data_IF_264770765718
#
_entry.id   IF_264770765718
#
_cell.length_a   1.000
_cell.length_b   1.000
_cell.length_c   1.000
_cell.angle_alpha   90.00
_cell.angle_beta   90.00
_cell.angle_gamma   90.00
#
_symmetry.space_group_name_H-M   'P 1'
#
loop_
_entity.id
_entity.type
_entity.pdbx_description
1 polymer ?
#
# COMPACT_ATOMS: atom_id res chain seq x y z
N UNK A 1 -17.71 12.61 -16.48
CA UNK A 1 -16.16 13.06 -16.91
C UNK A 1 -16.68 13.45 -18.31
N UNK A 2 -15.89 14.92 -18.39
CA UNK A 2 -15.80 15.07 -19.88
C UNK A 2 -14.97 14.00 -20.80
N UNK A 3 -15.38 13.86 -21.86
CA UNK A 3 -15.36 12.75 -23.06
C UNK A 3 -13.84 12.76 -22.95
N UNK A 4 -13.22 13.79 -23.06
CA UNK A 4 -12.07 14.62 -23.54
C UNK A 4 -10.65 14.15 -22.49
N UNK A 5 -11.02 13.86 -21.53
CA UNK A 5 -9.62 12.94 -20.04
C UNK A 5 -9.37 12.17 -20.29
N UNK A 6 -8.48 11.99 -20.73
CA UNK A 6 -7.76 10.32 -21.09
C UNK A 6 -7.29 9.92 -19.22
N UNK A 7 -6.80 10.82 -18.54
CA UNK A 7 -6.46 10.28 -16.86
C UNK A 7 -7.06 11.68 -16.07
N UNK A 8 -6.85 11.38 -14.90
CA UNK A 8 -7.13 12.11 -13.69
C UNK A 8 -5.64 11.91 -12.82
N UNK A 9 -4.50 12.26 -13.01
CA UNK A 9 -3.28 12.35 -12.13
C UNK A 9 -3.84 13.22 -10.83
N UNK A 10 -3.32 12.38 -9.83
CA UNK A 10 -3.09 12.08 -7.99
C UNK A 10 -2.01 13.46 -8.13
N UNK A 11 -2.00 14.62 -8.61
CA UNK A 11 -0.95 15.66 -7.33
C UNK A 11 -0.58 16.74 -6.58
N UNK A 12 -0.27 16.56 -5.70
CA UNK A 12 -0.17 17.91 -4.61
C UNK A 12 0.82 18.84 -4.51
N UNK A 13 0.62 20.13 -4.63
CA UNK A 13 1.67 20.93 -4.37
C UNK A 13 2.77 20.64 -3.32
N UNK A 14 4.27 20.48 -3.74
CA UNK A 14 5.34 20.39 -3.12
C UNK A 14 5.85 22.02 -2.51
N UNK A 15 4.83 22.32 -1.29
CA UNK A 15 4.90 23.96 -0.76
C UNK A 15 6.03 24.01 -0.21
N UNK A 16 6.94 22.94 0.64
CA UNK A 16 7.92 23.23 0.93
C UNK A 16 9.29 23.92 0.28
N UNK A 17 9.04 22.76 -1.15
CA UNK A 17 10.51 23.26 -2.29
C UNK A 17 9.57 24.94 -3.01
N UNK A 18 8.83 24.72 -3.40
CA UNK A 18 7.56 26.08 -3.90
C UNK A 18 7.89 26.86 -2.69
N UNK A 19 8.67 27.08 -1.50
CA UNK A 19 8.45 28.35 -0.30
C UNK A 19 7.54 28.95 -0.45
N UNK A 20 5.74 28.28 -0.36
CA UNK A 20 4.88 28.86 -0.58
C UNK A 20 4.29 29.30 1.27
N UNK A 21 4.27 30.99 0.96
CA UNK A 21 3.86 31.66 2.25
C UNK A 21 2.99 31.11 2.89
N UNK A 22 2.80 31.18 4.29
CA UNK A 22 1.32 30.68 5.07
C UNK A 22 1.07 32.39 5.43
N UNK A 23 -0.31 32.69 4.78
CA UNK A 23 -1.39 33.76 5.23
C UNK A 23 -1.89 33.60 5.94
N UNK A 24 -3.12 34.02 6.92
CA UNK A 24 -4.18 34.65 7.72
C UNK A 24 -5.25 34.93 6.22
N UNK A 25 -5.32 33.89 5.32
CA UNK A 25 -6.38 34.54 4.33
C UNK A 25 -7.93 33.61 3.89
N UNK A 26 -7.75 32.13 4.71
CA UNK A 26 -8.62 31.56 4.23
C UNK A 26 -9.66 31.80 5.33
N UNK A 27 -11.12 32.09 5.00
CA UNK A 27 -12.57 32.63 5.34
C UNK A 27 -12.78 31.12 5.93
N UNK A 28 -13.34 31.02 7.40
CA UNK A 28 -13.82 30.43 8.60
C UNK A 28 -15.30 30.18 7.54
N UNK A 29 -15.93 28.97 7.31
CA UNK A 29 -17.10 29.06 7.10
C UNK A 29 -18.10 28.41 8.72
N UNK A 30 -18.83 29.15 9.01
CA UNK A 30 -19.63 28.63 9.74
C UNK A 30 -21.24 28.56 9.89
N UNK A 31 -21.96 27.31 9.74
CA UNK A 31 -23.42 27.31 9.17
C UNK A 31 -23.31 27.53 7.67
N UNK A 32 -22.12 27.31 6.87
CA UNK A 32 -22.33 27.68 5.44
C UNK A 32 -22.14 29.38 5.21
N UNK A 33 -21.94 30.07 6.22
CA UNK A 33 -21.77 31.76 6.40
C UNK A 33 -20.18 31.83 6.33
N UNK A 34 -19.79 32.86 5.44
CA UNK A 34 -18.59 33.10 6.14
C UNK A 34 -18.34 34.44 6.91
N UNK A 35 -17.46 33.97 8.20
CA UNK A 35 -17.08 34.62 9.15
C UNK A 35 -16.16 35.41 9.03
N UNK A 36 -15.69 36.68 9.39
CA UNK A 36 -14.65 37.36 10.01
C UNK A 36 -13.43 36.89 10.22
N UNK A 37 -13.46 35.63 10.53
CA UNK A 37 -12.27 34.95 11.15
C UNK A 37 -11.62 34.04 9.98
N UNK A 38 -10.62 34.74 9.94
CA UNK A 38 -8.75 34.59 9.12
C UNK A 38 -8.47 33.30 10.29
N UNK A 39 -8.17 32.52 9.15
CA UNK A 39 -7.30 31.11 9.31
C UNK A 39 -6.13 31.15 8.33
N UNK A 40 -4.89 30.20 8.85
CA UNK A 40 -3.69 29.92 8.19
C UNK A 40 -4.34 29.36 7.06
N UNK A 41 -3.63 29.42 5.85
CA UNK A 41 -3.97 29.13 4.44
C UNK A 41 -2.28 29.06 3.64
N UNK A 42 -1.98 28.08 3.31
CA UNK A 42 -0.74 27.95 2.37
C UNK A 42 -1.21 28.19 1.07
N UNK A 43 -0.51 29.65 0.53
CA UNK A 43 -0.61 30.15 -0.30
C UNK A 43 0.50 29.88 -1.96
N UNK A 44 0.04 28.88 -2.65
CA UNK A 44 0.87 28.67 -3.83
C UNK A 44 1.80 29.50 -4.42
N UNK A 45 3.02 29.33 -4.67
CA UNK A 45 3.66 30.45 -5.63
C UNK A 45 4.46 29.94 -6.76
N UNK A 46 4.17 28.87 -7.41
CA UNK A 46 4.30 28.31 -8.57
C UNK A 46 3.83 27.26 -9.14
N UNK A 47 4.00 27.19 -10.23
CA UNK A 47 2.85 25.87 -10.92
C UNK A 47 3.92 24.57 -11.49
N UNK A 48 5.31 24.52 -10.30
CA UNK A 48 6.16 23.64 -10.96
C UNK A 48 6.64 22.57 -9.94
N UNK A 49 6.63 22.46 -8.76
CA UNK A 49 6.77 21.52 -7.20
C UNK A 49 5.82 21.28 -7.35
N UNK A 50 5.48 20.05 -7.98
CA UNK A 50 4.43 19.12 -7.37
C UNK A 50 5.22 17.64 -7.08
N UNK A 51 4.45 16.75 -6.31
CA UNK A 51 4.44 15.48 -5.42
C UNK A 51 3.18 14.74 -6.53
N UNK A 52 4.00 13.75 -7.30
CA UNK A 52 2.72 12.39 -8.19
C UNK A 52 2.82 11.43 -7.40
N UNK A 53 1.28 11.25 -6.78
CA UNK A 53 1.27 10.04 -6.28
C UNK A 53 1.59 9.01 -7.44
N UNK A 54 2.58 8.12 -7.31
CA UNK A 54 3.07 7.25 -8.80
C UNK A 54 2.27 5.50 -8.18
N UNK A 55 1.53 5.39 -7.07
CA UNK A 55 1.31 4.00 -7.20
C UNK A 55 -0.13 4.40 -6.46
N UNK A 56 -1.04 5.57 -7.12
CA UNK A 56 -2.33 5.56 -7.08
C UNK A 56 -2.74 4.12 -7.37
N UNK A 57 -4.24 4.13 -6.89
CA UNK A 57 -5.37 3.26 -6.96
C UNK A 57 -5.99 3.53 -8.05
N UNK A 58 -6.18 4.83 -8.65
CA UNK A 58 -6.77 4.60 -10.07
C UNK A 58 -5.91 4.96 -10.64
N UNK A 59 -5.77 4.48 -12.38
CA UNK A 59 -4.69 4.64 -13.45
C UNK A 59 -3.61 4.63 -13.16
N UNK A 60 -2.73 3.92 -12.35
CA UNK A 60 -2.01 3.53 -11.67
C UNK A 60 -0.79 3.49 -12.84
N UNK A 61 -0.93 2.30 -13.52
CA UNK A 61 0.14 2.92 -15.63
C UNK A 61 0.25 3.73 -15.73
N UNK A 62 -0.68 4.86 -16.06
CA UNK A 62 -0.64 6.58 -16.25
C UNK A 62 0.28 7.31 -15.01
N UNK A 63 -0.04 7.09 -13.69
CA UNK A 63 0.98 7.79 -12.91
C UNK A 63 2.70 6.99 -12.85
N UNK A 64 2.80 5.70 -13.15
CA UNK A 64 4.26 5.25 -13.28
C UNK A 64 4.61 5.73 -14.17
N UNK A 65 4.21 6.47 -15.90
CA UNK A 65 3.96 6.78 -16.67
C UNK A 65 4.94 8.28 -16.65
N UNK A 66 3.93 9.07 -16.23
CA UNK A 66 4.21 10.31 -15.71
C UNK A 66 5.21 10.61 -14.54
N UNK A 67 5.58 9.38 -13.96
CA UNK A 67 6.56 9.81 -12.89
C UNK A 67 8.63 9.41 -13.39
N UNK A 68 8.14 8.78 -14.57
CA UNK A 68 9.27 8.09 -15.30
C UNK A 68 10.40 7.27 -14.44
N UNK A 69 8.92 6.25 -13.71
CA UNK A 69 9.98 5.58 -13.06
C UNK A 69 10.04 4.03 -13.37
N UNK A 70 11.26 3.89 -14.12
CA UNK A 70 11.34 1.98 -14.19
C UNK A 70 10.16 1.56 -13.51
N UNK A 71 9.12 0.29 -13.66
CA UNK A 71 9.18 -0.78 -12.73
C UNK A 71 9.21 -1.73 -13.30
N UNK A 72 10.38 -2.41 -12.86
CA UNK A 72 10.29 -3.96 -13.23
C UNK A 72 9.16 -4.64 -13.48
N UNK A 73 8.34 -5.00 -14.54
CA UNK A 73 7.65 -6.00 -14.81
C UNK A 73 7.82 -7.21 -14.29
N UNK A 74 6.89 -7.62 -12.68
CA UNK A 74 7.26 -8.76 -12.29
C UNK A 74 6.54 -10.32 -12.81
N UNK A 75 7.42 -10.86 -14.12
CA UNK A 75 7.08 -12.06 -14.07
C UNK A 75 6.40 -13.00 -13.27
N UNK A 76 6.30 -14.06 -14.04
CA UNK A 76 5.43 -15.25 -13.41
C UNK A 76 6.14 -15.94 -12.43
N UNK A 77 7.79 -15.90 -13.01
CA UNK A 77 8.88 -16.47 -12.06
C UNK A 77 9.11 -15.59 -11.28
N UNK A 78 9.30 -14.81 -10.92
CA UNK A 78 8.80 -13.91 -9.93
C UNK A 78 8.14 -13.74 -8.46
N UNK A 79 7.14 -14.42 -8.84
CA UNK A 79 6.07 -14.30 -8.59
C UNK A 79 5.82 -15.83 -7.30
N UNK A 80 6.38 -16.90 -8.41
CA UNK A 80 6.38 -17.64 -8.03
C UNK A 80 7.15 -18.40 -6.96
N UNK A 81 8.53 -17.55 -7.36
CA UNK A 81 10.05 -17.33 -5.85
C UNK A 81 9.08 -16.90 -5.02
N UNK A 82 8.60 -15.77 -5.23
CA UNK A 82 8.32 -14.75 -3.85
C UNK A 82 7.18 -16.07 -2.78
N UNK A 83 5.88 -16.60 -3.94
CA UNK A 83 5.43 -17.54 -2.69
C UNK A 83 6.00 -18.26 -2.50
N UNK A 84 6.77 -18.98 -2.42
CA UNK A 84 7.42 -20.00 -1.90
C UNK A 84 8.27 -19.52 -1.08
N UNK A 85 9.02 -18.52 -1.48
CA UNK A 85 9.81 -17.98 -0.20
C UNK A 85 8.75 -17.60 0.94
N UNK A 86 8.02 -16.83 0.94
CA UNK A 86 6.94 -16.48 1.73
C UNK A 86 6.43 -17.21 2.59
N UNK A 87 6.08 -18.50 1.60
CA UNK A 87 5.51 -20.02 2.67
C UNK A 87 6.42 -20.37 3.12
N UNK A 88 7.74 -20.50 3.31
CA UNK A 88 8.87 -21.14 3.85
C UNK A 88 9.23 -20.04 4.82
N UNK A 89 8.91 -19.20 5.33
CA UNK A 89 9.03 -18.39 5.98
C UNK A 89 8.28 -18.32 6.56
N UNK A 90 6.89 -18.07 6.15
CA UNK A 90 5.59 -18.83 7.31
C UNK A 90 5.88 -19.96 7.77
N UNK A 91 5.86 -20.67 7.61
CA UNK A 91 6.46 -22.50 7.91
C UNK A 91 7.19 -22.58 9.16
N UNK A 92 8.40 -21.55 9.22
CA UNK A 92 9.38 -21.53 9.39
C UNK A 92 9.09 -20.47 10.88
N UNK A 93 8.14 -19.84 10.84
CA UNK A 93 7.90 -18.56 11.59
C UNK A 93 6.88 -19.50 12.29
N UNK A 94 5.37 -20.07 12.43
CA UNK A 94 4.68 -21.27 12.73
C UNK A 94 5.24 -22.14 13.78
N UNK A 95 6.24 -22.57 13.12
CA UNK A 95 7.45 -23.89 13.62
C UNK A 95 7.90 -23.22 15.05
N UNK A 96 8.39 -21.81 14.94
CA UNK A 96 8.64 -21.40 16.30
C UNK A 96 7.51 -20.85 17.35
N UNK A 97 6.27 -20.07 16.76
CA UNK A 97 5.20 -19.59 17.77
C UNK A 97 4.36 -19.96 18.27
N UNK A 98 3.78 -21.49 17.18
CA UNK A 98 2.79 -22.23 17.45
C UNK A 98 2.85 -23.22 18.50
N UNK A 99 1.84 -23.51 19.54
CA UNK A 99 2.08 -24.28 20.29
C UNK A 99 2.04 -26.05 19.61
N UNK A 100 3.18 -26.51 20.03
CA UNK A 100 3.11 -28.17 19.21
C UNK A 100 1.79 -28.68 19.52
N UNK A 101 1.01 -28.96 19.41
CA UNK A 101 -0.49 -29.88 19.01
C UNK A 101 0.30 -31.78 19.65
N UNK A 102 -0.08 -32.34 20.62
CA UNK A 102 0.72 -33.82 21.45
C UNK A 102 -0.92 -34.55 20.66
N UNK A 103 -0.17 -35.87 19.72
CA UNK A 103 -1.26 -36.31 19.86
C UNK A 103 -0.86 -37.65 20.54
N UNK A 104 -1.67 -38.59 20.85
CA UNK A 104 -1.55 -39.93 21.64
C UNK A 104 -1.10 -40.75 20.55
N UNK A 105 0.01 -41.65 20.83
CA UNK A 105 -0.20 -42.60 20.06
C UNK A 105 0.27 -43.83 21.34
N UNK A 106 -0.44 -44.92 21.35
CA UNK A 106 -0.78 -46.09 22.51
C UNK A 106 -0.85 -44.76 24.21
N UNK A 107 -0.01 -45.35 25.00
CA UNK A 107 0.08 -44.36 26.17
C UNK A 107 1.15 -43.34 26.41
N UNK A 108 1.85 -42.94 25.19
CA UNK A 108 1.97 -41.83 25.25
C UNK A 108 1.69 -40.75 24.55
N UNK A 109 2.21 -39.15 24.81
CA UNK A 109 1.78 -38.38 23.79
C UNK A 109 3.26 -37.93 23.15
N UNK A 110 3.02 -37.44 22.26
CA UNK A 110 4.16 -37.05 21.26
C UNK A 110 3.72 -35.75 19.95
N UNK A 111 4.50 -35.11 20.32
CA UNK A 111 4.33 -33.80 19.00
C UNK A 111 3.73 -34.54 17.80
N UNK A 112 2.85 -33.66 17.26
CA UNK A 112 2.10 -33.92 15.74
C UNK A 112 3.57 -32.96 14.68
N UNK A 113 3.91 -33.71 13.69
CA UNK A 113 4.39 -33.47 12.54
C UNK A 113 3.91 -31.99 12.40
N UNK A 114 4.60 -31.51 11.35
CA UNK A 114 4.03 -29.62 10.64
C UNK A 114 3.28 -30.59 9.89
N UNK A 115 3.53 -31.32 8.95
CA UNK A 115 2.58 -31.95 7.85
C UNK A 115 1.16 -32.61 8.34
N UNK A 116 1.41 -33.23 9.65
CA UNK A 116 -0.21 -33.76 9.93
C UNK A 116 -1.00 -32.40 10.69
N UNK A 117 -0.36 -31.58 11.04
CA UNK A 117 -0.92 -30.85 11.42
C UNK A 117 -2.24 -29.93 10.28
N UNK A 118 -1.32 -29.50 9.45
CA UNK A 118 -2.09 -28.92 8.23
C UNK A 118 -2.81 -29.86 6.68
N UNK A 119 -3.00 -30.95 7.03
CA UNK A 119 -3.38 -31.86 5.99
C UNK A 119 -2.26 -31.89 5.01
N UNK A 120 -1.41 -32.73 4.34
CA UNK A 120 -1.47 -32.79 3.11
C UNK A 120 -2.64 -32.49 2.33
N UNK A 121 -2.35 -31.18 1.45
CA UNK A 121 -3.35 -31.23 0.08
C UNK A 121 -2.99 -32.15 -0.65
N UNK A 122 -3.66 -33.28 -0.85
CA UNK A 122 -2.86 -34.03 -1.50
C UNK A 122 -3.87 -33.71 -3.52
N UNK A 123 -2.69 -32.98 -4.03
CA UNK A 123 -3.14 -32.93 -5.16
C UNK A 123 -3.71 -34.50 -5.89
N UNK A 124 -4.97 -34.40 -6.11
CA UNK A 124 -5.55 -35.36 -6.38
C UNK A 124 -5.60 -35.51 -7.97
N UNK A 125 -5.13 -36.06 -8.76
CA UNK A 125 -5.26 -36.24 -10.18
C UNK A 125 -6.50 -36.69 -10.53
#
# INVERSE_FOLDING_TARGET
MPKDIVVTLNLQHNCHDGKCPIKKTKMVQAERQDTPVRVQQVCHTDSKHYILNSVSFHESEEHRHMNNLIFHQIDSEDVVEAMSEGHLTWKAHCQKTMPRKKKKVGKKWVDMTSEEEWGSSGDSE
#
